data_IF_739173703769
#
_entry.id   IF_739173703769
#
_cell.length_a   1.000
_cell.length_b   1.000
_cell.length_c   1.000
_cell.angle_alpha   90.00
_cell.angle_beta   90.00
_cell.angle_gamma   90.00
#
_symmetry.space_group_name_H-M   'P 1'
#
loop_
_entity.id
_entity.type
_entity.pdbx_description
1 polymer ?
#
# COMPACT_ATOMS: atom_id res chain seq x y z
N UNK A 1 -19.15 -0.73 13.43
CA UNK A 1 -17.88 -1.53 12.48
C UNK A 1 -17.58 -1.04 11.52
N UNK A 2 -16.54 -0.87 10.95
CA UNK A 2 -16.13 -0.18 9.29
C UNK A 2 -15.63 -1.92 8.37
N UNK A 3 -16.32 -1.88 7.74
CA UNK A 3 -16.35 -3.18 6.89
C UNK A 3 -15.33 -2.61 5.91
N UNK A 4 -15.02 -1.54 5.27
CA UNK A 4 -13.96 -1.21 4.64
C UNK A 4 -12.76 -1.00 5.10
N UNK A 5 -12.66 -0.65 6.40
CA UNK A 5 -11.46 -0.71 7.03
C UNK A 5 -10.77 -2.52 7.63
N UNK A 6 -11.45 -3.13 7.68
CA UNK A 6 -11.42 -4.27 7.54
C UNK A 6 -10.84 -5.37 6.39
N UNK A 7 -11.40 -4.89 5.26
CA UNK A 7 -10.98 -5.08 4.32
C UNK A 7 -9.80 -5.22 3.89
N UNK A 8 -9.47 -3.46 4.16
CA UNK A 8 -8.40 -2.47 4.10
C UNK A 8 -6.83 -3.56 4.58
N UNK A 9 -7.01 -3.58 5.75
CA UNK A 9 -6.62 -4.29 6.31
C UNK A 9 -5.67 -5.42 6.17
N UNK A 10 -7.02 -6.61 6.00
CA UNK A 10 -6.34 -7.78 4.96
C UNK A 10 -5.98 -7.49 3.66
N UNK A 11 -5.87 -6.84 3.33
CA UNK A 11 -5.15 -6.14 1.79
C UNK A 11 -4.05 -5.90 2.28
N UNK A 12 -3.54 -4.94 3.09
CA UNK A 12 -2.19 -4.57 3.40
C UNK A 12 -1.48 -5.43 3.74
N UNK A 13 -2.13 -6.60 4.78
CA UNK A 13 -1.49 -7.94 4.94
C UNK A 13 -0.92 -8.77 4.25
N UNK A 14 -1.52 -9.00 2.99
CA UNK A 14 -1.75 -9.48 2.09
C UNK A 14 -0.20 -9.17 1.25
N UNK A 15 -0.65 -7.75 1.03
CA UNK A 15 0.60 -7.12 0.21
C UNK A 15 1.80 -6.35 1.30
N UNK A 16 1.93 -6.66 2.39
CA UNK A 16 3.10 -6.10 2.80
C UNK A 16 4.20 -6.15 2.31
N UNK A 17 4.53 -7.36 2.11
CA UNK A 17 5.96 -7.40 1.24
C UNK A 17 6.15 -6.61 -0.27
N UNK A 18 5.43 -6.97 -0.41
CA UNK A 18 5.32 -6.12 -1.67
C UNK A 18 5.65 -4.47 -1.81
N UNK A 19 4.49 -4.07 -0.88
CA UNK A 19 5.01 -2.74 -0.11
C UNK A 19 6.32 -2.31 0.09
N UNK A 20 7.19 -2.93 1.01
CA UNK A 20 8.23 -3.12 1.38
C UNK A 20 9.40 -3.36 0.52
N UNK A 21 8.91 -4.03 -0.66
CA UNK A 21 9.87 -4.49 -1.63
C UNK A 21 10.29 -2.65 -2.46
N UNK A 22 8.87 -2.23 -2.67
CA UNK A 22 9.16 -0.83 -3.67
C UNK A 22 9.90 -0.16 -2.26
N UNK A 23 9.59 0.08 -1.20
CA UNK A 23 10.29 1.28 -0.58
C UNK A 23 11.86 0.91 -0.22
N UNK A 24 12.00 -0.33 -0.12
CA UNK A 24 13.49 -0.92 -0.15
C UNK A 24 14.21 -0.39 -1.71
N UNK A 25 13.23 -0.44 -2.67
CA UNK A 25 14.03 0.34 -3.61
C UNK A 25 14.61 1.34 -3.96
N UNK A 26 13.89 2.33 -3.15
CA UNK A 26 14.21 3.59 -2.87
C UNK A 26 15.00 4.52 -1.59
N UNK A 27 14.97 3.36 -0.34
CA UNK A 27 16.02 3.61 0.28
C UNK A 27 15.88 2.55 0.84
N UNK A 28 17.42 2.41 1.84
CA UNK A 28 18.28 1.73 2.40
C UNK A 28 18.17 1.55 3.87
N UNK A 29 17.43 3.12 4.25
CA UNK A 29 17.62 3.28 6.06
C UNK A 29 16.26 2.94 5.79
N UNK A 30 16.40 2.09 7.32
CA UNK A 30 15.11 1.38 7.93
C UNK A 30 14.16 2.83 8.39
N UNK A 31 14.52 3.37 8.92
CA UNK A 31 13.41 4.59 9.31
C UNK A 31 13.22 5.27 8.16
N UNK A 32 13.76 5.34 7.42
CA UNK A 32 12.81 6.14 5.62
C UNK A 32 12.14 5.21 5.06
N UNK A 33 12.28 3.86 4.90
CA UNK A 33 11.07 2.93 4.38
C UNK A 33 10.14 2.36 5.30
N UNK A 34 10.36 2.70 6.62
CA UNK A 34 8.78 3.03 6.97
C UNK A 34 8.15 3.96 7.19
N UNK A 35 8.97 5.03 6.96
CA UNK A 35 8.23 6.88 6.48
C UNK A 35 7.42 6.19 5.15
N UNK A 36 8.16 5.93 4.19
CA UNK A 36 7.64 5.44 3.01
C UNK A 36 6.38 4.82 2.91
N UNK A 37 6.55 3.50 4.20
CA UNK A 37 5.78 2.54 3.94
C UNK A 37 4.42 2.85 4.25
N UNK A 38 4.26 4.21 5.33
CA UNK A 38 3.13 4.72 5.79
C UNK A 38 2.54 5.69 4.79
N UNK A 39 3.45 5.85 3.83
CA UNK A 39 2.82 7.07 2.97
C UNK A 39 2.04 6.32 2.31
N UNK A 40 2.35 4.81 1.68
CA UNK A 40 1.89 4.45 1.10
C UNK A 40 0.81 3.92 1.55
N UNK A 41 0.61 3.53 2.47
CA UNK A 41 -0.62 3.11 3.15
C UNK A 41 -1.67 4.65 3.09
N UNK A 42 -1.21 5.22 3.62
CA UNK A 42 -2.08 6.71 3.43
C UNK A 42 -3.03 6.53 2.11
N UNK A 43 -1.89 6.49 1.16
CA UNK A 43 -2.55 6.86 -0.53
C UNK A 43 -3.07 6.11 -0.97
N UNK A 44 -2.58 4.62 -0.37
CA UNK A 44 -3.89 3.35 -0.61
C UNK A 44 -5.08 3.14 -0.08
N UNK A 45 -4.92 3.89 1.24
CA UNK A 45 -6.27 4.49 1.72
C UNK A 45 -7.37 5.32 1.28
N UNK A 46 -6.63 6.37 0.70
CA UNK A 46 -7.66 7.66 -0.05
C UNK A 46 -8.37 6.88 -1.11
N UNK A 47 -7.83 6.23 -1.93
CA UNK A 47 -8.13 5.58 -3.26
C UNK A 47 -9.08 4.00 -3.25
N UNK A 48 -8.26 3.74 -1.93
CA UNK A 48 -9.22 2.14 -1.90
C UNK A 48 -10.94 1.97 -2.11
N UNK A 49 -11.64 2.58 -1.53
CA UNK A 49 -12.94 2.74 -1.63
C UNK A 49 -13.21 2.99 -3.25
N UNK A 50 -12.47 3.50 -4.49
CA UNK A 50 -12.53 4.20 -5.75
C UNK A 50 -12.39 2.73 -6.09
N UNK A 51 -11.24 2.48 -5.64
CA UNK A 51 -10.66 0.94 -6.65
C UNK A 51 -11.36 -0.42 -6.50
N UNK A 52 -11.80 -0.84 -5.14
CA UNK A 52 -13.06 -1.86 -4.76
C UNK A 52 -13.78 -2.26 -5.72
N UNK A 53 -13.62 -3.80 -6.24
CA UNK A 53 -13.59 -3.91 -7.53
C UNK A 53 -13.79 -4.07 -8.76
N UNK A 54 -12.39 -2.92 -8.82
CA UNK A 54 -11.38 -3.14 -10.49
C UNK A 54 -10.79 -4.17 -10.51
N UNK A 55 -9.91 -4.35 -11.32
CA UNK A 55 -9.46 -5.70 -11.91
C UNK A 55 -8.69 -6.21 -10.93
N UNK A 56 -7.29 -5.51 -10.96
CA UNK A 56 -6.15 -6.44 -10.27
C UNK A 56 -5.42 -5.65 -8.69
N UNK A 57 -6.07 -5.71 -8.01
CA UNK A 57 -5.56 -5.07 -6.32
C UNK A 57 -3.66 -5.35 -6.43
N UNK A 58 -3.51 -6.25 -7.07
CA UNK A 58 -1.75 -6.60 -6.75
C UNK A 58 -1.08 -5.38 -7.28
N UNK A 59 -1.73 -5.18 -8.68
CA UNK A 59 -1.20 -4.46 -9.95
C UNK A 59 -1.18 -2.91 -9.32
N UNK A 60 -2.79 -2.64 -8.93
CA UNK A 60 -2.54 -0.97 -8.16
C UNK A 60 -1.62 -0.72 -6.85
N UNK A 61 -1.36 -1.81 -6.17
CA UNK A 61 -0.60 -1.53 -4.76
C UNK A 61 0.47 -1.31 -5.38
N UNK A 62 0.94 -1.69 -6.36
CA UNK A 62 2.39 -1.86 -7.14
C UNK A 62 2.56 -0.78 -7.43
N UNK A 63 1.58 -0.14 -8.20
CA UNK A 63 1.55 1.30 -8.88
C UNK A 63 1.60 2.36 -8.01
N UNK A 64 1.02 2.19 -6.98
CA UNK A 64 0.46 3.46 -5.78
C UNK A 64 1.78 3.34 -5.12
N UNK A 65 2.49 2.29 -5.08
CA UNK A 65 3.53 2.51 -3.49
C UNK A 65 4.81 2.50 -4.97
N UNK A 66 5.12 2.82 -5.81
CA UNK A 66 6.01 3.47 -6.93
C UNK A 66 5.69 4.99 -6.99
N UNK A 67 4.15 5.38 -7.09
CA UNK A 67 4.25 6.45 -7.26
C UNK A 67 4.36 7.26 -6.00
N UNK A 68 4.16 6.90 -4.95
CA UNK A 68 4.45 7.27 -3.50
C UNK A 68 5.85 7.44 -3.50
N UNK A 69 6.51 6.88 -3.79
CA UNK A 69 7.89 6.47 -3.48
C UNK A 69 8.86 7.59 -4.40
#
# INVERSE_FOLDING_TARGET
MKKLEIEFEQVVKQYKNTIYTVCFMFSKDSREVNDLFQDVLVNLWKGFDTFKGESNIGTWIWRVSLNTC
#
